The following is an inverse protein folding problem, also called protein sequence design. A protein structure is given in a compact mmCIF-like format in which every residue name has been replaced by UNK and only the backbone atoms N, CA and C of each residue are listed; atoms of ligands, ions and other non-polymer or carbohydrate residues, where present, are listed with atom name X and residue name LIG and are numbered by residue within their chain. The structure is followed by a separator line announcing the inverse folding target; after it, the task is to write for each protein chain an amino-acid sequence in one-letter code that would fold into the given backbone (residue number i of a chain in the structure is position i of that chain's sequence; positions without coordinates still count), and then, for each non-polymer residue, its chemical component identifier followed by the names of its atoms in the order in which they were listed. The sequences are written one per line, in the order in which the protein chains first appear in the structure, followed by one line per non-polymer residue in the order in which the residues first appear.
data_IF_579755444135
#
_entry.id   IF_579755444135
#
_cell.length_a   1.000
_cell.length_b   1.000
_cell.length_c   1.000
_cell.angle_alpha   90.00
_cell.angle_beta   90.00
_cell.angle_gamma   90.00
#
_symmetry.space_group_name_H-M   'P 1'
#
loop_
_entity.id
_entity.type
_entity.pdbx_description
1 polymer ?
#
# COMPACT_ATOMS: atom_id res chain seq x y z
N UNK A 1 -8.86 8.04 14.91
CA UNK A 1 -9.29 7.12 13.36
C UNK A 1 -8.33 6.77 12.37
N UNK A 2 -8.81 5.58 12.13
CA UNK A 2 -8.19 5.02 10.21
C UNK A 2 -9.23 5.33 9.21
N UNK A 3 -8.28 5.98 8.51
CA UNK A 3 -9.53 6.31 7.47
C UNK A 3 -8.74 5.06 6.27
N UNK A 4 -9.61 4.51 5.52
CA UNK A 4 -9.36 3.27 4.35
C UNK A 4 -9.33 3.45 3.40
N UNK A 5 -8.67 4.29 2.40
CA UNK A 5 -8.74 4.46 0.85
C UNK A 5 -8.48 3.14 -0.08
N UNK A 6 -9.80 3.05 -0.72
CA UNK A 6 -9.46 2.03 -1.81
C UNK A 6 -10.33 2.10 -3.37
N UNK A 7 -9.36 1.87 -4.50
CA UNK A 7 -9.89 2.21 -6.06
C UNK A 7 -10.73 1.06 -6.27
N UNK A 8 -11.85 1.20 -7.07
CA UNK A 8 -12.35 0.35 -7.74
C UNK A 8 -12.78 0.23 -8.94
N UNK A 9 -12.69 -0.48 -9.90
CA UNK A 9 -13.06 -0.57 -10.96
C UNK A 9 -13.48 -2.29 -11.53
N UNK A 10 -14.80 -2.48 -11.95
CA UNK A 10 -14.90 -3.90 -12.03
C UNK A 10 -14.15 -4.57 -11.32
N UNK A 11 -14.57 -4.26 -9.94
CA UNK A 11 -14.15 -5.25 -8.84
C UNK A 11 -15.16 -6.01 -7.86
N UNK A 12 -16.51 -6.27 -8.32
CA UNK A 12 -17.36 -6.97 -7.35
C UNK A 12 -17.31 -8.51 -6.82
N UNK A 13 -16.36 -8.90 -7.54
CA UNK A 13 -16.26 -10.19 -6.94
C UNK A 13 -14.95 -10.07 -5.54
N UNK A 14 -13.95 -9.36 -5.94
CA UNK A 14 -12.68 -8.77 -5.13
C UNK A 14 -13.14 -7.97 -3.97
N UNK A 15 -14.24 -7.28 -3.71
CA UNK A 15 -14.96 -6.67 -3.19
C UNK A 15 -15.53 -7.66 -2.00
N UNK A 16 -16.70 -8.88 -2.41
CA UNK A 16 -17.22 -9.48 -1.93
C UNK A 16 -16.30 -10.99 -0.96
N UNK A 17 -15.20 -10.92 -1.64
CA UNK A 17 -14.09 -11.94 -0.50
C UNK A 17 -13.65 -10.21 0.58
N UNK A 18 -12.96 -9.21 -0.03
CA UNK A 18 -11.80 -8.47 1.05
C UNK A 18 -12.98 -7.89 1.79
N UNK A 19 -14.50 -7.18 1.58
CA UNK A 19 -15.54 -6.71 2.69
C UNK A 19 -15.62 -7.54 3.54
N UNK A 20 -15.89 -9.01 3.95
CA UNK A 20 -16.45 -9.45 4.96
C UNK A 20 -14.86 -9.77 6.13
N UNK A 21 -13.82 -10.00 5.18
CA UNK A 21 -12.66 -10.64 5.87
C UNK A 21 -11.90 -8.77 6.56
N UNK A 22 -12.34 -8.12 5.89
CA UNK A 22 -11.83 -6.30 6.77
C UNK A 22 -12.69 -5.84 7.60
N UNK A 23 -13.93 -5.86 7.43
CA UNK A 23 -14.99 -5.98 8.64
C UNK A 23 -14.70 -6.26 9.90
N UNK A 24 -14.50 -7.55 9.77
CA UNK A 24 -13.75 -8.54 10.54
C UNK A 24 -12.62 -8.09 11.24
N UNK A 25 -11.88 -7.87 10.52
CA UNK A 25 -10.60 -7.58 11.13
C UNK A 25 -10.27 -6.21 11.60
N UNK A 26 -11.48 -5.01 11.48
CA UNK A 26 -11.51 -3.85 12.45
C UNK A 26 -13.09 -3.68 13.36
N UNK A 27 -13.05 -5.13 13.60
CA UNK A 27 -14.20 -4.73 15.02
C UNK A 27 -12.52 -4.05 16.28
N UNK A 28 -13.62 -3.21 17.01
CA UNK A 28 -13.04 -2.34 17.97
C UNK A 28 -11.95 -1.22 17.35
N UNK A 29 -12.05 -1.02 16.45
CA UNK A 29 -11.11 0.07 15.36
C UNK A 29 -12.01 1.37 14.97
N UNK A 30 -12.11 2.10 15.34
CA UNK A 30 -12.63 3.18 14.98
C UNK A 30 -12.45 3.89 13.55
N UNK A 31 -13.29 3.57 12.13
CA UNK A 31 -12.75 3.55 10.62
C UNK A 31 -13.90 4.09 10.00
N UNK A 32 -13.43 4.84 8.94
CA UNK A 32 -14.29 5.34 7.71
C UNK A 32 -13.48 4.53 6.70
N UNK A 33 -14.53 3.97 6.21
CA UNK A 33 -13.92 3.20 4.74
C UNK A 33 -14.38 3.88 3.38
N UNK A 34 -13.21 4.61 2.76
CA UNK A 34 -14.09 5.30 1.46
C UNK A 34 -13.43 4.80 -0.36
N UNK A 35 -14.46 4.25 -0.64
CA UNK A 35 -13.88 3.68 -2.04
C UNK A 35 -14.49 4.51 -3.12
N UNK A 36 -13.76 4.94 -3.64
CA UNK A 36 -14.08 5.57 -5.38
C UNK A 36 -13.77 4.64 -6.49
N UNK A 37 -14.87 4.49 -6.94
CA UNK A 37 -15.62 3.62 -7.79
C UNK A 37 -15.67 4.26 -9.05
N UNK A 38 -14.52 3.85 -10.29
CA UNK A 38 -13.96 4.35 -11.31
C UNK A 38 -14.57 3.86 -12.50
N UNK A 39 -16.10 4.24 -12.21
CA UNK A 39 -17.22 3.83 -13.08
C UNK A 39 -17.18 2.55 -13.84
N UNK A 40 -17.54 1.79 -12.52
CA UNK A 40 -17.54 0.35 -12.69
C UNK A 40 -18.81 -0.17 -13.36
N UNK A 41 -19.00 -1.10 -14.02
CA UNK A 41 -20.20 -1.67 -15.28
C UNK A 41 -20.65 -3.29 -14.50
N UNK A 42 -20.10 -3.34 -13.53
CA UNK A 42 -20.63 -5.00 -12.54
C UNK A 42 -21.25 -4.11 -11.63
N UNK A 43 -21.67 -4.81 -10.79
CA UNK A 43 -22.26 -4.91 -9.39
C UNK A 43 -21.62 -4.33 -8.32
N UNK A 44 -20.21 -3.89 -8.19
CA UNK A 44 -19.83 -3.09 -7.32
C UNK A 44 -20.07 -2.45 -6.21
N UNK A 45 -21.08 -1.55 -7.39
CA UNK A 45 -21.38 -0.05 -6.40
C UNK A 45 -22.74 -0.78 -5.37
N UNK A 46 -23.74 -1.64 -6.61
CA UNK A 46 -24.41 -1.78 -5.54
C UNK A 46 -24.47 -3.13 -4.56
N UNK A 47 -23.49 -3.54 -4.76
CA UNK A 47 -23.05 -4.49 -3.24
C UNK A 47 -22.32 -3.95 -2.33
N UNK A 48 -21.62 -2.36 -2.76
CA UNK A 48 -21.03 -1.65 -1.55
C UNK A 48 -22.19 -0.82 -0.82
N UNK A 49 -23.54 -0.36 -1.09
CA UNK A 49 -24.42 -0.42 -0.77
C UNK A 49 -25.53 -0.95 -0.07
N UNK A 50 -25.52 -2.19 -0.55
CA UNK A 50 -26.29 -3.47 0.18
C UNK A 50 -25.93 -3.64 1.31
N UNK A 51 -24.48 -3.52 1.76
CA UNK A 51 -24.04 -3.35 3.33
C UNK A 51 -24.81 -2.73 4.07
N UNK A 52 -25.13 -1.23 3.71
CA UNK A 52 -26.26 -0.63 5.04
C UNK A 52 -25.27 0.20 5.83
N UNK A 53 -23.68 0.13 5.78
CA UNK A 53 -22.62 0.40 7.03
C UNK A 53 -22.93 1.79 6.53
N UNK A 54 -22.38 2.72 7.63
CA UNK A 54 -22.00 3.85 7.92
C UNK A 54 -20.89 4.39 7.85
N UNK A 55 -20.20 3.60 8.17
CA UNK A 55 -18.76 3.40 7.81
C UNK A 55 -17.84 3.68 6.38
N UNK A 56 -18.47 3.13 5.74
CA UNK A 56 -18.44 2.80 4.58
C UNK A 56 -19.00 3.50 3.02
N UNK A 57 -18.05 4.54 2.48
CA UNK A 57 -18.43 5.75 1.70
C UNK A 57 -18.13 5.00 0.04
N UNK A 58 -18.98 5.02 -0.30
CA UNK A 58 -18.58 4.82 -1.77
C UNK A 58 -18.86 6.14 -2.65
N UNK A 59 -17.66 6.58 -3.49
CA UNK A 59 -18.08 8.09 -4.08
C UNK A 59 -17.68 7.52 -5.36
N UNK A 60 -19.08 7.22 -6.14
CA UNK A 60 -18.79 7.08 -8.03
C UNK A 60 -18.23 8.11 -8.83
N UNK A 61 -17.32 7.68 -9.54
CA UNK A 61 -16.27 8.83 -10.48
C UNK A 61 -17.18 8.46 -11.90
N UNK A 62 -16.91 9.63 -12.26
CA UNK A 62 -17.09 9.61 -14.16
C UNK A 62 -16.45 8.68 -15.27
N UNK A 63 -14.66 8.16 -14.94
CA UNK A 63 -14.49 7.41 -15.39
C UNK A 63 -13.06 6.80 -14.58
N UNK A 64 -12.60 5.80 -15.30
CA UNK A 64 -10.99 5.36 -15.00
C UNK A 64 -10.06 5.59 -15.75
N UNK A 65 -10.07 6.77 -16.23
CA UNK A 65 -8.94 7.43 -16.65
C UNK A 65 -7.44 8.06 -15.46
N UNK A 66 -8.25 8.18 -14.61
CA UNK A 66 -6.91 8.59 -12.87
C UNK A 66 -5.79 7.32 -13.26
N UNK A 67 -4.80 8.24 -12.57
CA UNK A 67 -4.06 7.12 -12.23
C UNK A 67 -4.54 6.64 -10.55
N UNK A 68 -3.15 5.70 -10.21
CA UNK A 68 -3.46 5.32 -8.73
C UNK A 68 -3.63 6.46 -7.56
N UNK A 69 -2.38 7.29 -7.87
CA UNK A 69 -1.73 8.40 -6.94
C UNK A 69 -3.39 9.58 -6.61
N UNK A 70 -3.47 9.91 -7.98
CA UNK A 70 -4.63 10.59 -8.17
C UNK A 70 -5.93 10.30 -7.50
N UNK A 71 -6.03 8.68 -7.95
CA UNK A 71 -7.21 8.47 -7.30
C UNK A 71 -7.44 8.72 -5.62
N UNK A 72 -6.31 8.20 -5.16
CA UNK A 72 -5.93 7.99 -3.68
C UNK A 72 -5.83 9.04 -2.98
N UNK A 73 -5.36 10.29 -3.48
CA UNK A 73 -5.29 12.13 -3.39
C UNK A 73 -7.06 12.38 -3.03
N UNK A 74 -7.67 12.39 -3.85
CA UNK A 74 -8.84 12.44 -4.20
C UNK A 74 -9.67 11.64 -3.10
N UNK A 75 -9.52 10.73 -2.26
CA UNK A 75 -9.78 9.91 -1.41
C UNK A 75 -9.40 10.05 0.25
N UNK A 76 -7.54 10.87 -0.01
CA UNK A 76 -7.57 11.78 0.82
C UNK A 76 -7.81 12.66 1.36
N UNK A 77 -8.33 13.48 0.45
CA UNK A 77 -9.00 14.98 0.12
C UNK A 77 -10.26 14.60 0.94
N UNK A 78 -11.15 14.22 0.57
CA UNK A 78 -12.80 13.85 0.60
C UNK A 78 -12.87 13.17 1.88
N UNK A 79 -11.91 12.57 2.36
CA UNK A 79 -11.70 12.32 3.86
C UNK A 79 -11.54 13.17 5.17
N UNK A 80 -10.81 14.49 4.51
CA UNK A 80 -10.03 15.40 5.16
C UNK A 80 -9.79 15.30 6.64
N UNK A 81 -8.80 14.43 6.92
CA UNK A 81 -7.86 13.41 8.03
C UNK A 81 -7.48 14.41 9.02
N UNK A 82 -7.38 14.23 10.21
CA UNK A 82 -6.88 15.39 10.96
C UNK A 82 -4.92 14.93 10.93
N UNK A 83 -4.20 15.53 11.38
CA UNK A 83 -2.84 14.97 11.21
C UNK A 83 -2.32 13.99 12.21
N UNK A 84 -3.41 13.82 13.48
CA UNK A 84 -3.36 12.40 14.24
C UNK A 84 -3.63 11.52 13.74
N UNK A 85 -4.62 11.31 12.56
CA UNK A 85 -5.70 10.13 12.31
C UNK A 85 -4.73 9.27 10.88
N UNK A 86 -4.96 7.83 11.34
CA UNK A 86 -4.36 6.87 10.61
C UNK A 86 -5.00 6.91 9.13
N UNK A 87 -4.18 6.49 8.07
CA UNK A 87 -4.62 6.61 6.35
C UNK A 87 -4.23 5.27 6.15
N UNK A 88 -4.54 4.16 5.71
CA UNK A 88 -4.57 2.71 5.02
C UNK A 88 -4.99 2.49 3.56
N UNK A 89 -4.11 2.39 3.15
CA UNK A 89 -4.21 2.03 1.44
C UNK A 89 -4.27 1.06 1.77
N UNK A 90 -5.35 0.45 0.81
CA UNK A 90 -5.82 -0.54 0.63
C UNK A 90 -6.38 -1.19 -0.75
N UNK A 91 -5.83 -2.12 -1.67
CA UNK A 91 -6.41 -2.57 -2.52
C UNK A 91 -7.37 -3.31 -1.97
N UNK A 92 -8.35 -3.45 -3.48
CA UNK A 92 -9.80 -4.25 -3.73
C UNK A 92 -9.65 -6.06 -3.78
N UNK A 93 -8.43 -6.01 -3.90
CA UNK A 93 -8.29 -7.81 -4.22
C UNK A 93 -7.42 -8.53 -3.18
N UNK A 94 -7.40 -7.51 -1.62
CA UNK A 94 -6.76 -8.10 -0.43
C UNK A 94 -7.94 -9.09 0.44
N UNK A 95 -7.21 -10.36 0.96
CA UNK A 95 -7.96 -11.03 1.57
C UNK A 95 -7.03 -11.02 3.28
N UNK A 96 -7.92 -10.50 4.59
CA UNK A 96 -7.37 -10.35 5.39
C UNK A 96 -7.75 -12.25 6.04
N UNK A 97 -7.03 -12.99 6.74
CA UNK A 97 -6.79 -14.53 6.67
C UNK A 97 -6.84 -14.27 8.63
N UNK A 98 -6.33 -13.05 9.23
CA UNK A 98 -6.75 -12.80 10.70
C UNK A 98 -7.46 -11.88 11.20
N UNK A 99 -7.92 -11.89 12.28
CA UNK A 99 -8.73 -10.38 13.08
C UNK A 99 -7.31 -9.42 13.37
N UNK A 100 -6.62 -9.76 13.41
CA UNK A 100 -5.08 -9.04 14.43
C UNK A 100 -4.17 -8.29 13.54
N UNK A 101 -4.18 -8.60 11.95
CA UNK A 101 -3.12 -7.77 11.19
C UNK A 101 -3.22 -6.56 11.07
N UNK A 102 -4.29 -5.77 11.27
CA UNK A 102 -4.63 -4.37 11.09
C UNK A 102 -4.22 -3.87 12.64
N UNK A 103 -4.60 -4.48 13.86
CA UNK A 103 -4.50 -4.15 14.95
C UNK A 103 -3.12 -4.06 15.36
N UNK A 104 -1.39 -5.07 14.71
CA UNK A 104 -0.64 -5.15 14.89
C UNK A 104 0.46 -4.02 14.07
N UNK A 105 -0.11 -4.03 13.05
CA UNK A 105 0.32 -2.85 12.03
C UNK A 105 -0.20 -1.00 13.03
N UNK A 106 -1.21 -1.13 13.26
CA UNK A 106 -1.40 0.03 14.38
C UNK A 106 -0.43 0.01 15.54
N UNK A 107 -0.16 -1.03 16.17
CA UNK A 107 0.32 -0.84 17.42
C UNK A 107 1.94 -0.67 17.10
N UNK A 108 2.61 -0.90 15.75
CA UNK A 108 4.00 -0.40 15.30
C UNK A 108 4.23 0.81 15.53
N UNK A 109 3.01 1.34 14.77
CA UNK A 109 2.88 3.12 14.82
C UNK A 109 2.94 3.96 16.26
N UNK A 110 2.02 3.39 16.93
CA UNK A 110 1.78 3.61 18.33
C UNK A 110 3.01 3.68 19.17
N UNK A 111 3.69 2.51 19.37
CA UNK A 111 4.80 2.48 19.97
C UNK A 111 6.13 3.03 19.67
N UNK A 112 6.22 3.85 18.61
CA UNK A 112 7.41 4.35 17.95
C UNK A 112 6.96 5.22 17.30
N UNK A 113 7.32 6.13 17.88
CA UNK A 113 6.70 8.06 16.88
C UNK A 113 7.86 8.34 15.68
N UNK A 114 8.88 7.47 15.46
CA UNK A 114 9.82 7.54 14.47
C UNK A 114 9.04 6.48 13.29
N UNK A 115 8.31 5.57 13.34
CA UNK A 115 7.86 5.24 11.98
C UNK A 115 6.60 6.04 11.24
N UNK A 116 6.87 6.21 9.98
CA UNK A 116 6.46 6.83 9.40
C UNK A 116 5.41 6.26 8.48
N UNK A 117 5.90 4.63 7.84
CA UNK A 117 5.00 3.79 7.44
C UNK A 117 5.23 2.25 7.96
N UNK A 118 3.45 1.46 8.08
CA UNK A 118 4.07 0.31 8.46
C UNK A 118 3.14 -0.55 7.50
N UNK A 119 3.95 -1.58 6.11
CA UNK A 119 3.33 -2.21 5.53
C UNK A 119 2.90 -3.57 5.91
N UNK A 120 2.39 -4.47 5.23
CA UNK A 120 1.58 -5.75 5.55
C UNK A 120 2.73 -7.09 4.92
N UNK A 121 3.31 -7.81 5.65
CA UNK A 121 3.52 -9.11 4.93
C UNK A 121 2.25 -9.76 4.06
N UNK A 122 2.46 -10.03 2.45
CA UNK A 122 1.58 -10.41 1.76
C UNK A 122 2.10 -11.99 1.47
N UNK A 123 1.33 -12.64 1.21
CA UNK A 123 1.18 -13.93 0.49
C UNK A 123 0.52 -14.04 -0.94
N UNK A 124 0.84 -14.56 -1.78
CA UNK A 124 -0.12 -14.94 -2.78
C UNK A 124 -1.38 -16.31 -2.20
N UNK A 125 -2.08 -15.78 -3.16
CA UNK A 125 -3.27 -16.67 -2.61
C UNK A 125 -3.71 -17.84 -2.71
N UNK A 126 -3.92 -18.64 -1.96
CA UNK A 126 -4.42 -19.87 -1.81
C UNK A 126 -3.26 -20.83 -1.07
N UNK A 127 -1.61 -20.13 -1.06
CA UNK A 127 -0.49 -20.64 -0.79
C UNK A 127 0.17 -20.23 0.35
N UNK A 128 1.14 -20.77 0.91
CA UNK A 128 2.07 -20.02 1.53
C UNK A 128 3.40 -19.86 1.24
N UNK A 129 3.58 -19.21 -0.10
CA UNK A 129 4.51 -18.41 -0.63
C UNK A 129 4.32 -16.83 -0.63
N UNK A 130 5.04 -15.88 -0.22
CA UNK A 130 5.32 -14.69 0.11
C UNK A 130 5.29 -14.09 -1.29
N UNK A 131 4.32 -13.20 -1.63
CA UNK A 131 4.32 -12.24 -2.31
C UNK A 131 5.16 -10.83 -2.14
N UNK A 132 5.26 -10.67 -0.44
CA UNK A 132 5.37 -9.47 -0.29
C UNK A 132 6.32 -9.24 1.06
N UNK A 133 7.90 -9.25 1.17
CA UNK A 133 8.53 -9.14 2.53
C UNK A 133 8.98 -8.17 2.85
N UNK A 134 8.65 -6.83 2.00
CA UNK A 134 9.88 -5.65 2.06
C UNK A 134 10.14 -5.29 0.64
N UNK A 135 10.51 -4.44 0.36
CA UNK A 135 11.53 -3.75 -0.95
C UNK A 135 12.99 -3.34 -0.49
N UNK A 136 13.55 -4.16 -2.12
CA UNK A 136 14.71 -4.30 -1.81
C UNK A 136 15.38 -3.70 -3.13
N UNK A 137 16.21 -2.81 -3.09
CA UNK A 137 16.93 -2.13 -4.55
C UNK A 137 18.26 -3.09 -5.35
N UNK A 138 18.35 -3.71 -6.14
CA UNK A 138 18.71 -4.03 -6.82
C UNK A 138 20.06 -4.04 -7.25
N UNK A 139 21.38 -3.76 -7.38
CA UNK A 139 22.62 -3.28 -7.87
C UNK A 139 23.05 -4.03 -9.39
N UNK A 140 22.19 -4.94 -9.93
CA UNK A 140 22.26 -5.12 -11.26
C UNK A 140 21.49 -4.42 -11.99
N UNK A 141 19.90 -3.99 -11.18
CA UNK A 141 18.97 -3.67 -12.14
C UNK A 141 18.94 -2.38 -11.84
N UNK A 142 19.54 -2.04 -10.39
CA UNK A 142 18.63 -0.85 -9.58
C UNK A 142 17.23 -0.52 -9.72
N UNK A 143 16.84 -1.45 -9.96
CA UNK A 143 15.14 -1.49 -9.77
C UNK A 143 14.16 -2.08 -8.46
N UNK A 144 13.65 -1.74 -8.03
CA UNK A 144 13.03 -1.79 -6.45
C UNK A 144 11.92 -3.33 -6.88
N UNK A 145 12.27 -4.06 -5.97
CA UNK A 145 11.70 -5.21 -6.07
C UNK A 145 11.24 -5.92 -5.01
N UNK A 146 10.23 -6.83 -4.68
CA UNK A 146 9.46 -7.38 -3.61
C UNK A 146 10.75 -8.56 -2.63
N UNK A 147 11.21 -8.29 -1.72
CA UNK A 147 12.04 -9.18 -1.17
C UNK A 147 11.20 -10.43 -0.73
N UNK A 148 12.15 -11.25 -1.06
CA UNK A 148 11.44 -12.82 -0.82
C UNK A 148 10.40 -13.77 -1.98
N UNK A 149 10.32 -12.80 -2.46
CA UNK A 149 9.33 -13.13 -3.84
C UNK A 149 9.37 -14.59 -4.09
N UNK A 150 8.14 -15.16 -4.40
CA UNK A 150 7.95 -16.47 -4.39
C UNK A 150 8.41 -18.01 -3.72
N UNK A 151 9.17 -16.98 -2.47
CA UNK A 151 9.90 -18.42 -1.50
C UNK A 151 8.63 -18.56 -0.61
N UNK A 152 9.07 -19.66 0.38
CA UNK A 152 7.78 -20.11 1.23
C UNK A 152 8.09 -19.14 2.38
N UNK A 153 7.17 -18.75 3.20
CA UNK A 153 7.29 -17.88 4.73
C UNK A 153 7.53 -19.00 5.93
N UNK A 154 8.08 -18.24 6.20
CA UNK A 154 8.79 -18.83 7.70
C UNK A 154 9.16 -18.10 8.55
N UNK A 155 9.65 -18.62 9.93
CA UNK A 155 9.69 -17.75 11.16
C UNK A 155 10.83 -16.40 10.73
N UNK A 156 11.70 -16.13 9.91
CA UNK A 156 12.50 -14.88 9.84
C UNK A 156 11.30 -13.89 8.64
N UNK A 157 10.41 -14.28 7.97
CA UNK A 157 9.03 -13.63 7.44
C UNK A 157 8.60 -12.96 8.23
N UNK A 158 8.54 -13.85 9.33
CA UNK A 158 7.34 -12.92 10.12
C UNK A 158 7.19 -12.13 11.18
N UNK A 159 9.09 -12.06 11.24
CA UNK A 159 9.34 -10.65 12.14
C UNK A 159 9.44 -9.29 11.08
N UNK A 160 9.18 -8.59 12.06
CA UNK A 160 9.10 -7.06 11.59
C UNK A 160 10.29 -6.42 11.68
N UNK A 161 10.35 -5.92 10.32
CA UNK A 161 11.65 -5.47 9.64
C UNK A 161 11.99 -4.04 9.38
N UNK A 162 12.65 -3.13 9.13
CA UNK A 162 13.06 -1.92 8.49
C UNK A 162 13.55 -1.87 6.96
N UNK A 163 12.98 -1.09 6.08
CA UNK A 163 12.93 -1.59 4.63
C UNK A 163 13.29 0.04 4.15
N UNK A 164 13.49 0.31 2.85
CA UNK A 164 13.30 1.61 2.63
C UNK A 164 12.10 1.96 1.48
N UNK A 165 11.30 0.71 1.52
CA UNK A 165 10.06 0.91 1.06
C UNK A 165 9.46 -0.55 1.34
N UNK A 166 8.06 -0.40 1.26
CA UNK A 166 7.01 -1.57 1.15
C UNK A 166 5.90 -1.05 0.54
N UNK A 167 5.23 -1.99 0.06
CA UNK A 167 3.87 -2.03 -1.26
C UNK A 167 2.91 -1.50 -0.51
N UNK A 168 2.21 -0.59 -1.47
CA UNK A 168 0.73 0.03 -1.27
C UNK A 168 -0.55 -0.87 -1.42
N UNK A 169 -0.31 -1.84 -1.28
CA UNK A 169 -1.57 -3.12 -1.50
C UNK A 169 -2.48 -3.46 0.23
N UNK A 170 -1.28 -2.62 0.70
CA UNK A 170 -1.93 -2.64 2.22
C UNK A 170 -0.38 -1.90 3.18
N UNK A 171 -1.06 -0.32 3.17
CA UNK A 171 0.02 0.04 3.94
C UNK A 171 -0.63 1.03 5.18
N UNK A 172 -0.36 1.24 6.17
CA UNK A 172 -0.54 2.40 7.37
C UNK A 172 0.22 3.19 7.10
N UNK A 173 0.08 4.49 7.20
CA UNK A 173 0.57 6.20 7.55
C UNK A 173 -0.17 7.03 8.55
N UNK A 174 0.36 8.06 9.16
CA UNK A 174 -0.17 9.24 9.52
C UNK A 174 -0.93 10.19 8.47
N UNK A 175 -2.04 10.62 9.10
CA UNK A 175 -1.95 11.86 7.72
C UNK A 175 -1.59 12.94 7.66
N UNK A 176 -0.80 13.41 9.15
CA UNK A 176 0.48 14.41 8.64
C UNK A 176 1.36 14.09 7.91
N UNK A 177 2.19 12.87 7.44
CA UNK A 177 3.18 12.17 6.39
C UNK A 177 2.74 11.89 5.29
N UNK A 178 1.12 11.81 5.16
CA UNK A 178 0.84 11.56 3.84
C UNK A 178 0.85 13.13 3.13
N UNK A 179 0.36 14.20 4.17
CA UNK A 179 0.23 15.66 3.10
C UNK A 179 1.47 16.01 2.87
N UNK A 180 2.47 15.69 3.96
CA UNK A 180 3.92 16.20 3.66
C UNK A 180 4.97 15.51 2.52
N UNK A 181 4.25 15.02 1.71
CA UNK A 181 5.04 14.20 0.67
C UNK A 181 5.42 14.85 -0.37
N UNK A 182 6.48 15.12 -0.75
CA UNK A 182 7.30 15.89 -1.94
C UNK A 182 6.65 15.52 -3.36
N UNK A 183 5.98 16.51 -3.59
CA UNK A 183 5.57 16.24 -5.14
C UNK A 183 4.85 17.34 -5.90
N UNK A 184 4.97 17.70 -6.79
CA UNK A 184 4.54 18.80 -7.80
C UNK A 184 3.27 18.67 -8.49
N UNK A 185 2.16 18.02 -7.65
CA UNK A 185 0.80 17.25 -8.12
C UNK A 185 0.23 18.72 -8.90
N UNK A 186 -0.12 18.58 -10.41
CA UNK A 186 -0.76 19.58 -11.44
C UNK A 186 -2.00 19.54 -10.56
N UNK A 187 -2.73 19.04 -10.08
CA UNK A 187 -4.07 18.60 -9.43
C UNK A 187 -4.66 19.79 -8.61
N UNK A 188 -3.40 20.44 -7.59
CA UNK A 188 -3.02 20.40 -6.26
C UNK A 188 -3.42 19.95 -5.25
N UNK A 189 -3.32 19.16 -5.54
CA UNK A 189 -3.77 17.51 -3.90
C UNK A 189 -2.54 17.42 -3.52
N UNK A 190 -2.40 17.39 -1.99
CA UNK A 190 -1.90 16.69 -1.07
C UNK A 190 -1.44 15.28 -1.81
N UNK A 191 -0.43 14.71 -0.90
CA UNK A 191 -0.10 12.87 -1.19
C UNK A 191 0.89 12.35 -2.43
N UNK A 192 0.05 11.53 -3.02
CA UNK A 192 0.98 10.61 -3.62
C UNK A 192 1.50 11.52 -4.82
N UNK A 193 2.55 11.33 -5.36
CA UNK A 193 2.95 11.70 -6.50
C UNK A 193 1.91 11.34 -8.33
N UNK A 194 0.93 12.13 -8.44
CA UNK A 194 0.41 12.11 -9.68
C UNK A 194 1.21 12.01 -10.97
N UNK A 195 2.22 12.00 -11.42
CA UNK A 195 3.49 11.48 -12.15
C UNK A 195 3.58 10.20 -12.66
N UNK A 196 3.31 9.16 -11.32
CA UNK A 196 3.12 8.28 -11.59
C UNK A 196 1.95 7.34 -12.51
N UNK A 197 2.00 7.04 -13.85
CA UNK A 197 0.88 6.17 -14.52
C UNK A 197 0.18 5.15 -13.68
N UNK A 198 1.67 4.17 -13.33
CA UNK A 198 1.20 3.22 -12.80
C UNK A 198 2.54 2.52 -12.40
N UNK A 199 2.61 2.19 -10.97
CA UNK A 199 3.89 1.13 -10.63
C UNK A 199 4.51 2.26 -9.97
N UNK A 200 4.97 1.86 -8.34
CA UNK A 200 6.36 2.88 -8.03
C UNK A 200 5.92 3.91 -7.17
N UNK A 201 4.68 4.29 -7.31
CA UNK A 201 3.90 5.56 -6.43
C UNK A 201 3.91 5.17 -5.08
N UNK A 202 3.73 4.40 -4.67
CA UNK A 202 4.05 3.46 -3.12
C UNK A 202 5.55 3.25 -2.45
N UNK A 203 6.41 3.14 -3.62
CA UNK A 203 8.05 3.33 -3.46
C UNK A 203 8.39 4.59 -3.48
N UNK A 204 7.94 5.64 -4.34
CA UNK A 204 8.04 7.34 -3.72
C UNK A 204 7.64 7.89 -2.73
N UNK A 205 6.33 7.78 -1.96
CA UNK A 205 5.62 7.45 -1.21
C UNK A 205 6.12 6.71 -0.18
N UNK A 206 6.88 6.00 0.07
CA UNK A 206 8.01 5.69 0.99
C UNK A 206 9.03 6.57 1.43
N UNK A 207 9.84 6.37 0.09
CA UNK A 207 11.06 7.31 -0.21
C UNK A 207 10.55 8.70 0.32
N UNK A 208 9.44 9.32 0.02
CA UNK A 208 9.51 10.57 0.54
C UNK A 208 9.06 10.45 2.09
N UNK A 209 8.48 10.08 2.64
CA UNK A 209 8.33 10.09 4.33
C UNK A 209 9.75 9.34 4.70
N UNK A 210 10.62 8.60 3.98
CA UNK A 210 11.79 8.23 4.68
C UNK A 210 12.68 9.01 4.92
N UNK A 211 13.24 9.93 3.61
CA UNK A 211 14.15 10.74 3.38
C UNK A 211 14.07 12.33 3.64
N UNK A 212 12.80 12.33 3.46
CA UNK A 212 12.57 13.92 3.43
C UNK A 212 11.85 14.60 4.84
N UNK A 213 11.16 13.84 5.69
CA UNK A 213 10.73 13.64 6.90
C UNK A 213 11.10 12.92 7.94
N UNK A 214 12.23 12.12 7.51
CA UNK A 214 13.20 11.52 8.44
C UNK A 214 12.84 10.36 9.21
N UNK A 215 11.36 9.55 8.87
CA UNK A 215 10.99 8.63 9.42
C UNK A 215 11.27 6.93 8.74
N UNK A 216 10.73 6.35 9.86
CA UNK A 216 11.37 4.64 9.27
C UNK A 216 10.22 4.32 8.62
N UNK A 217 10.50 2.84 7.83
CA UNK A 217 9.58 2.67 7.15
C UNK A 217 9.67 0.87 7.57
N UNK A 218 8.26 0.49 7.81
CA UNK A 218 8.51 -0.72 8.41
C UNK A 218 7.71 -2.04 7.93
N UNK A 219 8.05 -3.06 7.32
CA UNK A 219 7.25 -4.58 7.17
C UNK A 219 6.92 -5.09 8.62
N UNK A 220 5.78 -5.31 8.40
CA UNK A 220 4.87 -5.95 9.33
C UNK A 220 4.80 -6.98 9.39
N UNK A 221 5.80 -8.37 9.70
CA UNK A 221 5.92 -9.56 9.46
C UNK A 221 4.62 -10.36 9.87
N UNK A 222 3.84 -10.22 11.15
CA UNK A 222 3.27 -10.95 11.62
C UNK A 222 1.94 -10.42 11.45
N UNK A 223 1.59 -10.09 10.09
CA UNK A 223 0.39 -9.90 9.09
C UNK A 223 0.29 -11.03 8.47
N UNK A 224 -0.74 -11.45 8.27
CA UNK A 224 -1.38 -12.69 7.72
C UNK A 224 -2.63 -12.23 6.28
N UNK A 225 -1.94 -11.67 5.35
CA UNK A 225 -2.51 -11.16 4.16
C UNK A 225 -2.89 -11.53 2.57
N UNK A 226 -3.64 -12.31 2.20
CA UNK A 226 -3.56 -12.82 0.73
C UNK A 226 -3.96 -11.31 -0.08
N UNK A 227 -3.16 -11.33 -1.07
CA UNK A 227 -3.36 -10.33 -2.06
C UNK A 227 -3.65 -11.17 -3.68
N UNK A 228 -4.33 -10.85 -4.40
CA UNK A 228 -5.15 -11.84 -6.07
C UNK A 228 -4.25 -10.70 -6.75
N UNK A 229 -2.59 -10.91 -7.09
CA UNK A 229 -1.85 -10.37 -8.50
C UNK A 229 -2.97 -9.87 -9.18
N UNK A 230 -3.17 -9.00 -9.33
CA UNK A 230 -4.28 -8.56 -10.59
C UNK A 230 -3.80 -8.73 -11.87
N UNK A 231 -4.43 -9.84 -12.20
CA UNK A 231 -4.00 -9.41 -13.96
C UNK A 231 -4.07 -8.77 -15.08
N UNK A 232 -4.40 -7.68 -14.41
CA UNK A 232 -4.17 -6.48 -14.83
C UNK A 232 -3.06 -6.15 -15.58
N UNK A 233 -1.84 -6.44 -14.76
CA UNK A 233 -0.33 -6.69 -15.11
C UNK A 233 -0.05 -7.08 -16.81
N UNK A 234 -0.70 -8.54 -16.73
CA UNK A 234 -0.26 -9.67 -17.28
C UNK A 234 -0.78 -9.24 -19.26
N UNK A 235 -1.77 -8.60 -18.95
CA UNK A 235 -2.98 -8.11 -20.22
C UNK A 235 -2.29 -7.14 -21.24
N UNK A 236 -1.82 -5.92 -20.74
CA UNK A 236 -1.65 -5.29 -20.91
C UNK A 236 -0.18 -4.49 -21.73
N UNK A 237 0.27 -4.59 -23.08
CA UNK A 237 1.52 -3.99 -23.23
C UNK A 237 1.86 -2.79 -23.13
N UNK A 238 1.02 -1.69 -23.53
CA UNK A 238 1.10 -0.69 -22.76
C UNK A 238 1.52 -0.43 -21.32
N UNK A 239 1.63 -1.61 -20.51
CA UNK A 239 1.86 -1.54 -18.89
C UNK A 239 3.44 -1.50 -18.74
N UNK A 240 4.24 -2.12 -19.89
CA UNK A 240 5.58 -2.35 -20.18
C UNK A 240 6.20 -1.13 -20.60
N UNK A 241 5.96 0.12 -21.22
CA UNK A 241 6.24 1.44 -21.15
C UNK A 241 6.13 2.14 -20.12
N UNK A 242 4.70 2.46 -20.17
CA UNK A 242 4.62 2.71 -18.26
C UNK A 242 5.40 2.31 -17.60
N UNK A 243 5.78 1.29 -17.03
CA UNK A 243 6.96 0.54 -16.17
C UNK A 243 7.82 1.05 -16.06
N UNK A 244 8.94 1.40 -17.42
CA UNK A 244 9.96 1.90 -18.17
C UNK A 244 10.18 3.88 -17.66
N UNK A 245 9.39 3.87 -18.06
CA UNK A 245 8.89 5.54 -17.85
C UNK A 245 9.17 5.63 -16.41
N UNK A 246 7.81 4.95 -15.42
CA UNK A 246 7.94 5.47 -14.02
C UNK A 246 9.37 5.23 -13.22
N UNK A 247 9.75 4.10 -13.80
CA UNK A 247 10.89 3.20 -13.25
C UNK A 247 12.25 4.71 -13.38
N UNK A 248 12.41 4.93 -14.36
CA UNK A 248 12.96 6.47 -15.15
C UNK A 248 13.23 7.07 -14.12
N UNK A 249 11.74 7.77 -14.33
CA UNK A 249 11.37 8.96 -12.75
C UNK A 249 11.77 8.54 -11.68
N UNK A 250 11.32 7.96 -11.11
CA UNK A 250 12.05 7.10 -9.66
C UNK A 250 13.08 7.88 -9.30
N UNK A 251 13.97 7.08 -10.33
CA UNK A 251 15.52 7.22 -10.82
C UNK A 251 16.08 8.68 -10.33
N UNK A 252 15.57 9.28 -11.15
CA UNK A 252 15.38 10.56 -11.57
C UNK A 252 15.17 11.54 -10.19
N UNK A 253 14.52 11.28 -9.65
CA UNK A 253 13.94 11.66 -8.38
C UNK A 253 14.72 11.38 -6.96
N UNK A 254 15.31 10.38 -6.64
CA UNK A 254 15.84 9.50 -6.01
C UNK A 254 16.91 9.01 -6.19
N UNK A 255 17.73 9.23 -7.64
CA UNK A 255 18.83 8.42 -7.44
C UNK A 255 20.15 8.86 -6.46
N UNK A 256 20.03 9.75 -5.76
CA UNK A 256 21.64 9.93 -5.32
C UNK A 256 20.84 9.92 -4.02
N UNK A 257 19.66 9.08 -3.32
CA UNK A 257 19.46 9.13 -2.02
C UNK A 257 18.92 7.66 -1.73
N UNK A 258 18.50 6.94 -2.20
CA UNK A 258 18.09 5.63 -1.95
C UNK A 258 19.34 4.47 -2.05
N UNK A 259 19.45 3.76 -1.17
CA UNK A 259 20.75 2.87 -0.85
C UNK A 259 20.27 1.74 -2.18
N UNK A 260 21.56 0.83 -2.50
CA UNK A 260 21.43 -0.58 -2.85
C UNK A 260 21.75 -0.96 -2.06
N UNK A 261 20.41 -2.65 -1.76
CA UNK A 261 20.62 -3.04 -0.09
C UNK A 261 20.50 -4.29 -0.25
N UNK A 262 20.14 -4.70 -1.66
CA UNK A 262 19.57 -6.43 -1.86
C UNK A 262 20.86 -7.31 -1.48
N UNK A 263 22.43 -6.89 -1.35
CA UNK A 263 23.39 -8.07 -1.18
C UNK A 263 23.47 -7.70 0.47
N UNK A 264 23.29 -6.88 0.95
CA UNK A 264 23.12 -6.45 2.52
C UNK A 264 22.25 -7.81 2.74
N UNK A 265 20.80 -7.67 2.38
CA UNK A 265 19.62 -8.31 3.18
C UNK A 265 19.28 -9.80 2.69
N UNK A 266 20.42 -9.98 1.70
CA UNK A 266 20.55 -11.34 1.03
C UNK A 266 21.65 -12.06 1.89
N UNK A 267 22.72 -11.21 2.25
CA UNK A 267 23.90 -12.02 3.06
C UNK A 267 23.48 -12.40 4.82
N UNK A 268 23.40 -11.09 5.30
CA UNK A 268 22.18 -11.70 6.57
C UNK A 268 20.77 -10.63 6.45
N UNK A 269 19.77 -11.54 5.98
CA UNK A 269 18.43 -11.44 6.36
C UNK A 269 17.92 -10.57 7.80
N UNK A 270 18.93 -10.68 8.98
CA UNK A 270 18.33 -10.80 10.42
C UNK A 270 18.54 -8.78 10.47
N UNK A 271 19.81 -8.10 9.66
CA UNK A 271 20.61 -6.89 9.55
C UNK A 271 19.61 -6.11 10.09
N UNK A 272 18.38 -6.51 9.34
CA UNK A 272 16.97 -5.16 9.69
C UNK A 272 15.90 -5.39 10.51
N UNK A 273 16.04 -6.60 11.02
CA UNK A 273 15.00 -6.61 11.98
C UNK A 273 15.30 -5.65 12.98
N UNK A 274 13.65 -5.37 13.23
CA UNK A 274 13.06 -4.27 13.91
C UNK A 274 12.19 -5.12 15.37
N UNK A 275 12.81 -4.41 16.54
CA UNK A 275 12.05 -4.87 17.76
C UNK A 275 11.63 -3.56 18.08
N UNK A 276 10.09 -3.77 19.05
CA UNK A 276 9.48 -2.71 19.41
C UNK A 276 9.71 -3.05 20.86
#
# INVERSE_FOLDING_TARGET
MLFILTLNWNGADKLRKLTPTLLNSLQNIDFEWLIKDNASTDDSVQYLESLNNHSIKVIPYKDNRQNFSAGVNFLFKAANPADRDLIMLLNNDVIFNDTQSINKMIAIMDKDPDVGVVGSRLLYTGTNKLQHAGVIFDPTYKTPMHFRAGQATDALAEQNRQFQAVTGAVLITKAHYYKHIWTQNVSGNDGMDENYHWAFDDIDLCLSIKYNQGKKIIYCGGTNIFHEESATLKKNPANKMFLSHNLQYLFSKWRTRYAIDKDIYTRDPRCNLYTI
#
